data_IF_869889074032
#
_entry.id   IF_869889074032
#
_cell.length_a   1.000
_cell.length_b   1.000
_cell.length_c   1.000
_cell.angle_alpha   90.00
_cell.angle_beta   90.00
_cell.angle_gamma   90.00
#
_symmetry.space_group_name_H-M   'P 1'
#
loop_
_entity.id
_entity.type
_entity.pdbx_description
1 polymer ?
#
# COMPACT_ATOMS: atom_id res chain seq x y z
N UNK A 1 -18.88 6.59 26.82
CA UNK A 1 -19.92 7.69 26.40
C UNK A 1 -18.91 8.70 24.78
N UNK A 2 -18.41 8.41 24.39
CA UNK A 2 -17.96 9.41 23.29
C UNK A 2 -18.50 8.65 21.81
N UNK A 3 -19.50 8.24 21.72
CA UNK A 3 -19.78 7.75 20.87
C UNK A 3 -21.35 8.43 20.22
N UNK A 4 -21.96 9.26 20.92
CA UNK A 4 -23.18 10.27 20.40
C UNK A 4 -22.76 11.28 20.14
N UNK A 5 -21.88 12.35 19.89
CA UNK A 5 -21.77 13.66 19.26
C UNK A 5 -21.54 13.08 17.48
N UNK A 6 -21.32 12.08 16.67
CA UNK A 6 -20.98 12.12 15.74
C UNK A 6 -22.04 12.50 14.25
N UNK A 7 -23.40 12.06 14.91
CA UNK A 7 -24.56 11.89 14.03
C UNK A 7 -25.17 12.96 13.70
N UNK A 8 -25.26 13.95 14.28
CA UNK A 8 -26.02 16.11 14.33
C UNK A 8 -25.65 16.71 12.99
N UNK A 9 -24.44 16.19 12.37
CA UNK A 9 -23.89 17.03 11.74
C UNK A 9 -23.85 16.33 9.57
N UNK A 10 -24.53 15.49 9.60
CA UNK A 10 -24.17 14.69 8.25
C UNK A 10 -25.33 14.67 7.20
N UNK A 11 -26.00 16.02 7.47
CA UNK A 11 -27.29 16.48 6.49
C UNK A 11 -26.57 17.25 5.50
N UNK A 12 -25.45 17.59 5.16
CA UNK A 12 -25.24 18.92 3.61
C UNK A 12 -23.52 18.87 3.66
N UNK A 13 -23.04 17.41 2.91
CA UNK A 13 -22.45 17.50 2.63
C UNK A 13 -22.35 16.97 1.33
N UNK A 14 -21.87 17.72 0.13
CA UNK A 14 -21.85 17.53 -1.10
C UNK A 14 -21.23 16.08 -1.00
N UNK A 15 -21.46 14.94 -1.91
CA UNK A 15 -21.31 13.47 -1.90
C UNK A 15 -19.45 13.36 -3.05
N UNK A 16 -19.23 14.84 -3.37
CA UNK A 16 -17.51 15.51 -3.65
C UNK A 16 -16.99 15.58 -3.23
N UNK A 17 -16.99 15.00 -1.52
CA UNK A 17 -15.57 15.77 -0.67
C UNK A 17 -15.07 14.36 -0.29
N UNK A 18 -15.30 13.00 -0.40
CA UNK A 18 -14.52 11.70 -0.13
C UNK A 18 -13.43 11.28 -1.39
N UNK A 19 -12.74 12.29 -2.13
CA UNK A 19 -11.66 12.08 -3.05
C UNK A 19 -10.55 12.09 -3.03
N UNK A 20 -10.45 12.33 -2.03
CA UNK A 20 -8.76 13.23 -1.55
C UNK A 20 -8.13 12.56 -0.48
N UNK A 21 -7.94 11.42 0.25
CA UNK A 21 -6.91 10.84 1.19
C UNK A 21 -6.13 9.54 0.58
N UNK A 22 -5.84 9.04 -0.04
CA UNK A 22 -4.82 8.30 -0.53
C UNK A 22 -4.86 8.14 -1.93
N UNK A 23 -3.57 8.21 -2.82
CA UNK A 23 -3.77 8.36 -4.14
C UNK A 23 -3.98 6.45 -4.14
N UNK A 24 -4.90 6.29 -4.59
CA UNK A 24 -5.55 4.66 -4.85
C UNK A 24 -5.50 4.70 -6.05
N UNK A 25 -4.57 3.29 -5.90
CA UNK A 25 -3.93 2.86 -7.19
C UNK A 25 -5.34 2.16 -7.98
N UNK A 26 -5.67 2.84 -9.19
CA UNK A 26 -6.59 1.78 -10.20
C UNK A 26 -6.51 0.76 -10.49
N UNK A 27 -7.12 -0.58 -11.22
CA UNK A 27 -6.69 -1.42 -11.67
C UNK A 27 -6.98 -0.78 -13.04
N UNK A 28 -6.45 -0.71 -14.10
CA UNK A 28 -6.38 -0.69 -15.68
C UNK A 28 -7.53 -1.29 -16.34
N UNK A 29 -8.05 -2.71 -15.96
CA UNK A 29 -9.01 -3.49 -16.59
C UNK A 29 -9.92 -3.59 -15.72
N UNK A 30 -10.54 -3.46 -14.74
CA UNK A 30 -11.74 -3.62 -13.65
C UNK A 30 -12.08 -1.98 -13.18
N UNK A 31 -11.16 -0.90 -13.16
CA UNK A 31 -11.17 0.20 -12.84
C UNK A 31 -12.37 0.49 -11.43
N UNK A 32 -12.15 -0.68 -10.53
CA UNK A 32 -11.06 -0.79 -8.92
C UNK A 32 -10.37 -0.05 -7.98
N UNK A 33 -10.22 -0.31 -6.94
CA UNK A 33 -9.20 -0.15 -6.17
C UNK A 33 -8.24 -0.90 -5.69
N UNK A 34 -6.73 -1.04 -6.57
CA UNK A 34 -6.03 -2.33 -5.86
C UNK A 34 -6.11 -2.39 -4.17
N UNK A 35 -5.30 -3.74 -3.87
CA UNK A 35 -5.13 -3.62 -2.50
C UNK A 35 -3.43 -3.11 -2.53
N UNK A 36 -2.88 -2.07 -2.12
CA UNK A 36 -1.21 -2.63 -1.57
C UNK A 36 -1.01 -3.43 -0.25
N UNK A 37 0.32 -4.24 -1.10
CA UNK A 37 0.60 -5.54 -0.15
C UNK A 37 2.19 -5.38 0.07
N UNK A 38 2.74 -5.49 0.85
CA UNK A 38 4.11 -5.40 1.56
C UNK A 38 4.48 -6.98 1.65
N UNK A 39 5.24 -7.42 0.80
CA UNK A 39 5.51 -8.85 1.26
C UNK A 39 6.88 -8.56 1.91
N UNK A 40 7.24 -9.23 3.07
CA UNK A 40 8.59 -9.50 3.22
C UNK A 40 9.23 -10.94 3.50
N UNK A 41 10.49 -10.99 3.03
CA UNK A 41 11.03 -12.38 3.07
C UNK A 41 12.53 -11.68 3.59
N UNK A 42 13.25 -12.66 4.66
CA UNK A 42 14.12 -12.78 5.42
C UNK A 42 14.73 -13.66 5.13
N UNK A 43 16.06 -13.97 4.45
CA UNK A 43 16.74 -15.05 4.52
C UNK A 43 18.03 -14.83 5.70
N UNK A 44 18.06 -15.90 6.15
CA UNK A 44 19.11 -16.26 7.45
C UNK A 44 19.63 -15.22 7.99
N UNK A 45 19.21 -13.87 8.19
CA UNK A 45 19.54 -12.34 9.18
C UNK A 45 20.14 -11.81 8.08
N UNK A 46 21.05 -11.90 7.20
CA UNK A 46 21.78 -11.44 6.55
C UNK A 46 21.36 -10.57 4.99
N UNK A 47 20.27 -11.69 4.44
CA UNK A 47 19.15 -10.47 3.46
C UNK A 47 17.56 -10.51 3.78
N UNK A 48 17.50 -8.96 3.79
CA UNK A 48 15.68 -9.06 3.78
C UNK A 48 15.40 -8.74 2.84
N UNK A 49 14.31 -8.83 1.78
CA UNK A 49 14.13 -8.38 0.77
C UNK A 49 12.31 -8.12 1.16
N UNK A 50 11.71 -6.63 0.83
CA UNK A 50 10.72 -6.07 0.39
C UNK A 50 9.93 -5.81 -0.69
N UNK A 51 9.03 -6.62 -1.02
CA UNK A 51 8.31 -6.14 -2.28
C UNK A 51 7.00 -5.30 -1.95
N UNK A 52 6.83 -4.03 -2.63
CA UNK A 52 5.53 -3.50 -2.65
C UNK A 52 4.77 -3.60 -3.79
N UNK A 53 3.91 -4.33 -3.85
CA UNK A 53 2.96 -4.11 -5.10
C UNK A 53 1.75 -3.88 -5.01
N UNK A 54 0.82 -3.75 -5.35
CA UNK A 54 -0.74 -3.46 -5.63
C UNK A 54 -1.27 -4.65 -6.56
N UNK A 55 -2.56 -5.48 -6.09
CA UNK A 55 -2.69 -6.69 -6.41
C UNK A 55 -4.88 -6.23 -6.71
N UNK A 56 -5.25 -6.47 -7.57
CA UNK A 56 -6.96 -6.22 -7.88
C UNK A 56 -7.58 -7.37 -7.46
N UNK A 57 -8.19 -7.02 -6.44
CA UNK A 57 -9.13 -8.22 -6.04
C UNK A 57 -10.20 -8.73 -6.57
N UNK A 58 -10.55 -8.29 -7.85
CA UNK A 58 -11.55 -8.62 -8.93
C UNK A 58 -11.04 -9.37 -10.07
N UNK A 59 -9.38 -8.89 -10.62
CA UNK A 59 -9.27 -9.69 -11.69
C UNK A 59 -7.82 -9.91 -11.36
N UNK A 60 -7.13 -9.86 -10.23
CA UNK A 60 -5.42 -10.80 -9.82
C UNK A 60 -4.91 -9.70 -10.41
N UNK A 61 -5.02 -8.66 -11.23
CA UNK A 61 -3.92 -8.20 -11.95
C UNK A 61 -2.96 -7.64 -10.45
N UNK A 62 -1.84 -7.58 -10.83
CA UNK A 62 -0.02 -7.56 -9.84
C UNK A 62 0.12 -6.20 -10.98
N UNK A 63 0.44 -4.65 -10.18
CA UNK A 63 1.73 -3.83 -10.38
C UNK A 63 2.71 -3.58 -9.62
N UNK A 64 3.85 -4.03 -9.68
CA UNK A 64 5.04 -3.65 -9.16
C UNK A 64 5.05 -2.24 -8.94
N UNK A 65 5.35 -2.11 -7.29
CA UNK A 65 5.59 -0.55 -7.20
C UNK A 65 7.20 -0.28 -6.89
N UNK A 66 7.35 -1.18 -5.66
CA UNK A 66 9.03 -0.82 -5.30
C UNK A 66 9.65 -2.31 -4.67
N UNK A 67 10.40 -2.71 -5.07
CA UNK A 67 11.36 -3.64 -4.74
C UNK A 67 13.06 -3.18 -3.65
N UNK A 68 12.61 -3.31 -2.41
CA UNK A 68 13.70 -3.00 -1.20
C UNK A 68 14.36 -4.12 -0.97
N UNK A 69 15.81 -3.91 -1.41
CA UNK A 69 16.83 -5.47 -0.84
C UNK A 69 18.10 -4.57 0.21
N UNK A 70 17.75 -5.33 1.19
CA UNK A 70 18.73 -5.00 2.33
C UNK A 70 19.90 -6.01 2.51
N UNK A 71 20.67 -5.93 2.15
CA UNK A 71 21.95 -6.83 2.44
C UNK A 71 23.03 -6.58 3.72
N UNK A 72 22.79 -6.42 4.86
CA UNK A 72 23.88 -6.60 6.10
C UNK A 72 25.04 -7.35 5.78
N UNK A 73 26.24 -6.40 5.65
CA UNK A 73 27.39 -7.12 5.45
C UNK A 73 27.95 -7.03 7.16
N UNK A 74 28.95 -7.43 7.96
CA UNK A 74 29.76 -7.30 9.03
C UNK A 74 29.94 -5.92 9.64
N UNK A 75 30.57 -4.97 8.48
CA UNK A 75 30.80 -3.49 8.51
C UNK A 75 29.18 -2.84 8.38
N UNK A 76 28.87 -2.86 7.24
CA UNK A 76 27.95 -2.22 6.72
C UNK A 76 26.97 -2.75 5.80
N UNK A 77 25.58 -1.90 5.54
CA UNK A 77 24.48 -2.39 5.37
C UNK A 77 23.92 -1.77 3.65
N UNK A 78 23.76 -2.42 2.76
CA UNK A 78 23.86 -2.24 1.77
C UNK A 78 21.86 -2.32 1.14
N UNK A 79 21.74 -0.82 0.91
CA UNK A 79 19.98 -0.68 0.62
C UNK A 79 20.25 -0.69 -0.40
N UNK A 80 18.94 -1.35 -1.95
CA UNK A 80 19.16 -1.03 -2.88
C UNK A 80 17.43 -1.33 -3.54
N UNK A 81 17.62 0.07 -3.67
CA UNK A 81 16.07 0.37 -4.17
C UNK A 81 15.50 0.39 -5.35
N UNK A 82 14.65 -0.45 -5.95
CA UNK A 82 14.50 -0.63 -7.28
C UNK A 82 12.90 -0.42 -7.73
N UNK A 83 12.67 0.10 -8.64
CA UNK A 83 11.25 0.89 -9.07
C UNK A 83 10.87 -0.16 -10.38
#
# INVERSE_FOLDING_TARGET
MVYQIYQSLIAFLPQKIINTCMNAVICPKCRIRMDFIAESESTDGTKKVIRYYYRCPACGSRILDSNIETIKDTTNILIKITH
#
